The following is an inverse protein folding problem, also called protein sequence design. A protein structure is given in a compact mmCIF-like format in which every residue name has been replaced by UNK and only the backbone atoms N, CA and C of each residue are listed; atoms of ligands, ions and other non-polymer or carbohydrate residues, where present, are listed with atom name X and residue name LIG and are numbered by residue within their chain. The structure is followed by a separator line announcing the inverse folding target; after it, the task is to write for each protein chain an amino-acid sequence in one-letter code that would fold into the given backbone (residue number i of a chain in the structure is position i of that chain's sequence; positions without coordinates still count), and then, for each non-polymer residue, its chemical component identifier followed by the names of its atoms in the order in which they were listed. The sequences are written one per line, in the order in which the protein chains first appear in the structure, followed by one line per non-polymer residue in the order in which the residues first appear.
data_IF_824721725835
#
_entry.id   IF_824721725835
#
_cell.length_a   1.000
_cell.length_b   1.000
_cell.length_c   1.000
_cell.angle_alpha   90.00
_cell.angle_beta   90.00
_cell.angle_gamma   90.00
#
_symmetry.space_group_name_H-M   'P 1'
#
loop_
_entity.id
_entity.type
_entity.pdbx_description
1 polymer ?
#
# COMPACT_ATOMS: atom_id res chain seq x y z
N UNK A 1 2.82 -18.95 1.57
CA UNK A 1 1.93 -18.47 0.29
C UNK A 1 2.92 -18.51 -0.68
N UNK A 2 3.64 -17.93 -1.16
CA UNK A 2 3.94 -17.54 -2.48
C UNK A 2 4.82 -19.29 -2.56
N UNK A 3 5.82 -20.02 -1.99
CA UNK A 3 5.68 -21.25 -2.30
C UNK A 3 5.14 -22.30 -2.71
N UNK A 4 3.66 -21.71 -2.28
CA UNK A 4 2.43 -22.62 -1.83
C UNK A 4 2.24 -22.98 -4.05
N UNK A 5 2.63 -21.87 -4.60
CA UNK A 5 2.18 -21.70 -6.12
C UNK A 5 3.09 -22.17 -6.79
N UNK A 6 4.59 -22.17 -6.50
CA UNK A 6 5.34 -22.48 -7.32
C UNK A 6 6.05 -21.02 -8.08
N UNK A 7 5.33 -20.06 -7.93
CA UNK A 7 6.24 -18.70 -8.48
C UNK A 7 7.14 -18.41 -7.63
N UNK A 8 7.73 -17.11 -8.10
CA UNK A 8 9.25 -16.70 -7.93
C UNK A 8 8.36 -15.61 -7.14
N UNK A 9 8.75 -14.74 -5.79
CA UNK A 9 8.17 -14.09 -4.70
C UNK A 9 8.15 -12.72 -5.57
N UNK A 10 9.36 -12.42 -6.49
CA UNK A 10 9.70 -11.13 -7.45
C UNK A 10 8.34 -11.21 -8.57
N UNK A 11 7.51 -12.43 -8.85
CA UNK A 11 6.15 -12.37 -9.36
C UNK A 11 4.86 -11.74 -8.70
N UNK A 12 4.88 -11.77 -7.76
CA UNK A 12 4.22 -11.07 -7.09
C UNK A 12 3.64 -9.45 -7.35
N UNK A 13 2.27 -9.29 -7.66
CA UNK A 13 1.44 -8.19 -7.73
C UNK A 13 1.63 -7.40 -6.71
N UNK A 14 1.37 -6.44 -6.45
CA UNK A 14 1.52 -6.18 -4.57
C UNK A 14 0.21 -4.66 -5.23
N UNK A 15 -0.94 -4.91 -4.93
CA UNK A 15 -1.72 -3.71 -5.26
C UNK A 15 -1.95 -2.97 -3.39
N UNK A 16 -1.26 -1.44 -2.88
CA UNK A 16 -1.86 -1.21 -1.84
C UNK A 16 -3.06 -0.12 -2.25
N UNK A 17 -3.66 0.49 -1.51
CA UNK A 17 -4.46 1.21 -1.20
C UNK A 17 -4.24 1.88 0.24
N UNK A 18 -4.21 3.34 0.05
CA UNK A 18 -3.86 3.99 0.91
C UNK A 18 -4.93 5.12 1.22
N UNK A 19 -5.75 5.35 2.37
CA UNK A 19 -6.62 6.68 2.47
C UNK A 19 -5.93 7.28 3.79
N UNK A 20 -5.90 8.69 3.15
CA UNK A 20 -5.61 9.57 3.94
C UNK A 20 -5.58 11.28 3.95
N UNK A 21 -5.79 12.18 4.43
CA UNK A 21 -6.68 13.89 4.36
C UNK A 21 -5.82 14.61 3.12
N UNK A 22 -4.61 14.06 3.23
CA UNK A 22 -3.66 14.47 2.11
C UNK A 22 -2.65 13.76 1.41
N UNK A 23 -3.33 13.21 0.51
CA UNK A 23 -2.82 12.21 -0.16
C UNK A 23 -1.74 12.76 -1.29
N UNK A 24 -1.69 14.01 -1.90
CA UNK A 24 -0.66 14.72 -2.45
C UNK A 24 0.59 14.90 -1.72
N UNK A 25 0.52 14.79 -0.67
CA UNK A 25 1.77 15.22 0.38
C UNK A 25 2.63 13.93 1.03
N UNK A 26 2.14 12.86 0.61
CA UNK A 26 2.65 11.45 0.56
C UNK A 26 3.76 11.10 -0.29
N UNK A 27 4.79 10.55 0.39
CA UNK A 27 5.77 10.34 -1.20
C UNK A 27 6.05 8.96 -1.41
N UNK A 28 5.56 8.65 -2.24
CA UNK A 28 5.16 7.08 -2.32
C UNK A 28 6.81 6.65 -3.08
N UNK A 29 7.57 7.11 -3.23
CA UNK A 29 8.92 6.12 -3.47
C UNK A 29 9.18 5.91 -2.01
N UNK A 30 9.30 6.50 -0.91
CA UNK A 30 9.17 6.13 0.18
C UNK A 30 8.84 4.77 0.70
N UNK A 31 7.08 4.75 0.20
CA UNK A 31 6.11 3.55 0.49
C UNK A 31 6.99 2.53 -0.32
N UNK A 32 7.44 2.77 -1.56
CA UNK A 32 7.64 1.54 -2.52
C UNK A 32 8.58 0.69 -1.85
N UNK A 33 9.98 2.00 -1.28
CA UNK A 33 11.16 1.19 -0.61
C UNK A 33 10.94 0.51 0.82
N UNK A 34 9.73 0.22 1.36
CA UNK A 34 9.34 -0.43 2.55
C UNK A 34 8.85 -1.88 1.42
N UNK A 35 9.06 -2.40 0.30
CA UNK A 35 8.48 -3.57 0.12
C UNK A 35 9.90 -4.47 -0.30
N UNK A 36 10.46 -5.32 0.22
CA UNK A 36 11.64 -5.98 0.12
C UNK A 36 12.06 -7.04 -1.82
N UNK A 37 10.24 -7.19 -1.84
CA UNK A 37 10.30 -7.85 -3.15
C UNK A 37 8.83 -7.74 -3.77
N UNK A 38 8.47 -7.73 -4.91
CA UNK A 38 7.35 -8.22 -5.79
C UNK A 38 7.43 -6.90 -6.58
N UNK A 39 5.99 -6.40 -6.99
CA UNK A 39 5.93 -5.67 -8.13
C UNK A 39 4.45 -4.55 -7.13
N UNK A 40 4.88 -3.70 -6.15
CA UNK A 40 4.33 -2.76 -5.40
C UNK A 40 3.47 -1.97 -6.52
N UNK A 41 2.53 -1.79 -6.27
CA UNK A 41 1.75 -0.56 -7.09
C UNK A 41 1.11 0.36 -6.11
N UNK A 42 0.96 1.81 -5.64
CA UNK A 42 0.48 2.27 -4.56
C UNK A 42 -0.58 3.56 -4.71
N UNK A 43 -1.53 2.75 -4.69
CA UNK A 43 -2.73 4.77 -5.23
C UNK A 43 -3.40 5.19 -3.61
N UNK A 44 -3.36 6.15 -3.64
CA UNK A 44 -3.62 7.26 -3.06
C UNK A 44 -5.20 7.88 -3.16
N UNK A 45 -5.65 7.99 -1.81
CA UNK A 45 -7.12 7.74 -1.64
C UNK A 45 -7.10 9.42 -0.91
N UNK A 46 -8.27 10.44 -0.83
CA UNK A 46 -9.04 10.87 0.47
C UNK A 46 -9.53 10.02 0.98
N UNK A 47 -8.93 10.20 2.57
CA UNK A 47 -9.65 8.70 3.21
C UNK A 47 -8.82 9.18 4.45
N UNK A 48 -9.08 8.28 5.76
CA UNK A 48 -8.13 8.24 7.16
C UNK A 48 -9.11 9.33 7.68
N UNK A 49 -8.43 10.03 8.68
CA UNK A 49 -8.65 11.11 9.48
C UNK A 49 -7.03 12.02 10.03
N UNK A 50 -7.84 13.26 10.04
CA UNK A 50 -6.44 14.20 11.08
C UNK A 50 -7.32 14.66 12.29
N UNK A 51 -6.49 14.44 13.08
CA UNK A 51 -7.23 14.59 14.49
C UNK A 51 -6.02 16.04 15.35
N UNK A 52 -6.64 16.93 14.68
CA UNK A 52 -5.48 18.61 15.52
C UNK A 52 -5.22 18.21 16.74
N UNK A 53 -4.22 19.06 17.37
CA UNK A 53 -3.90 18.75 18.92
C UNK A 53 -4.77 19.87 19.56
N UNK A 54 -5.30 19.20 20.67
CA UNK A 54 -6.16 20.39 21.34
C UNK A 54 -5.52 21.80 21.41
N UNK A 55 -4.31 22.11 21.69
CA UNK A 55 -3.92 23.22 21.74
C UNK A 55 -3.71 24.29 20.76
N UNK A 56 -3.58 23.38 19.56
CA UNK A 56 -3.56 24.04 18.20
C UNK A 56 -2.45 24.16 17.40
N UNK A 57 -1.58 23.88 18.01
CA UNK A 57 0.20 24.03 18.08
C UNK A 57 0.75 22.81 17.27
N UNK A 58 1.13 22.84 16.19
CA UNK A 58 1.66 21.71 15.62
C UNK A 58 1.59 20.91 14.70
N UNK A 59 1.81 19.45 14.85
CA UNK A 59 1.18 18.58 13.60
C UNK A 59 0.11 17.77 14.21
N UNK A 60 -0.81 17.82 13.39
CA UNK A 60 -2.21 16.68 13.75
C UNK A 60 -1.63 15.36 14.07
N UNK A 61 -2.43 14.61 14.94
CA UNK A 61 -2.35 13.28 14.74
C UNK A 61 -3.05 12.61 13.50
N UNK A 62 -2.22 11.67 12.75
CA UNK A 62 -2.52 11.30 11.20
C UNK A 62 -2.81 9.85 11.54
N UNK A 63 -4.49 9.61 10.63
CA UNK A 63 -4.21 8.14 10.72
C UNK A 63 -5.02 7.84 9.36
N UNK A 64 -3.79 6.92 8.76
CA UNK A 64 -4.37 6.31 7.37
C UNK A 64 -4.41 5.23 7.47
N UNK A 65 -5.51 4.58 6.71
CA UNK A 65 -6.08 3.30 6.37
C UNK A 65 -5.37 2.90 5.12
N UNK A 66 -4.51 1.73 5.21
CA UNK A 66 -4.05 0.71 4.02
C UNK A 66 -4.73 -0.57 3.80
N UNK A 67 -5.35 -1.43 2.86
CA UNK A 67 -5.41 -2.00 2.57
C UNK A 67 -4.22 -2.82 1.23
N UNK A 68 -3.81 -3.75 1.37
CA UNK A 68 -2.83 -4.88 0.98
C UNK A 68 -3.74 -5.85 0.01
N UNK A 69 -3.24 -5.98 -1.35
CA UNK A 69 -3.65 -7.24 -1.67
C UNK A 69 -2.36 -7.93 -2.22
N UNK A 70 -2.25 -8.65 -2.72
CA UNK A 70 -1.06 -9.84 -3.15
C UNK A 70 -1.96 -10.16 -4.23
N UNK A 71 -1.42 -10.67 -5.26
CA UNK A 71 -2.06 -11.66 -6.58
C UNK A 71 -0.95 -12.04 -7.39
N UNK A 72 -1.07 -12.92 -8.37
CA UNK A 72 -0.40 -13.16 -9.44
C UNK A 72 -0.69 -13.05 -10.99
N UNK A 73 -0.49 -12.95 -11.65
CA UNK A 73 -0.99 -13.27 -13.07
C UNK A 73 -0.61 -14.94 -13.31
N UNK A 74 -1.84 -15.39 -13.67
CA UNK A 74 -1.46 -16.56 -13.62
C UNK A 74 -2.43 -17.13 -14.98
N UNK A 75 -2.12 -17.62 -15.82
CA UNK A 75 -2.20 -18.35 -17.15
C UNK A 75 -3.33 -19.43 -16.53
N UNK A 76 -4.35 -19.80 -16.93
CA UNK A 76 -5.19 -21.20 -16.77
C UNK A 76 -4.56 -21.89 -17.13
N UNK A 77 -3.99 -22.97 -16.17
CA UNK A 77 -3.82 -24.32 -16.74
C UNK A 77 -5.11 -25.45 -17.55
N UNK A 78 -4.74 -25.18 -18.92
CA UNK A 78 -5.82 -25.92 -19.55
C UNK A 78 -5.46 -27.73 -19.75
N UNK A 79 -6.10 -28.04 -18.79
CA UNK A 79 -5.67 -29.25 -18.78
C UNK A 79 -6.23 -30.32 -20.09
#
# INVERSE_FOLDING_TARGET
MAELFGFPKEAMQISVEIGVQQPDRVQVADLLDIFPYGQPTVTLHEGGLDIPRPDGDGNPTLIANAALSVSFDMERANG
#
